data_IF_166893162648
#
_entry.id   IF_166893162648
#
_cell.length_a   1.000
_cell.length_b   1.000
_cell.length_c   1.000
_cell.angle_alpha   90.00
_cell.angle_beta   90.00
_cell.angle_gamma   90.00
#
_symmetry.space_group_name_H-M   'P 1'
#
loop_
_entity.id
_entity.type
_entity.pdbx_description
1 polymer ?
#
# COMPACT_ATOMS: atom_id res chain seq x y z
N UNK A 1 -24.64 2.06 15.67
CA UNK A 1 -22.68 2.71 15.63
C UNK A 1 -21.92 2.80 16.85
N UNK A 2 -20.92 1.53 16.09
CA UNK A 2 -19.59 1.79 16.91
C UNK A 2 -19.04 3.14 16.83
N UNK A 3 -18.64 3.59 18.49
CA UNK A 3 -18.50 4.68 18.47
C UNK A 3 -16.84 4.44 19.13
N UNK A 4 -15.77 4.66 17.64
CA UNK A 4 -14.18 4.03 17.82
C UNK A 4 -13.66 5.42 18.87
N UNK A 5 -12.92 5.20 20.07
CA UNK A 5 -12.70 6.33 20.69
C UNK A 5 -10.45 6.50 20.90
N UNK A 6 -10.72 5.33 20.61
CA UNK A 6 -8.85 4.22 20.38
C UNK A 6 -8.69 3.94 18.95
N UNK A 7 -7.43 4.13 18.51
CA UNK A 7 -6.95 2.99 17.62
C UNK A 7 -5.44 3.11 17.74
N UNK A 8 -5.19 1.67 17.69
CA UNK A 8 -3.57 1.76 17.55
C UNK A 8 -2.99 1.22 15.96
N UNK A 9 -1.94 1.80 15.97
CA UNK A 9 -1.40 1.60 14.05
C UNK A 9 -0.22 0.85 13.96
N UNK A 10 0.16 -0.16 14.03
CA UNK A 10 0.77 -1.04 13.68
C UNK A 10 1.85 -1.03 12.50
N UNK A 11 3.11 -0.92 12.81
CA UNK A 11 4.10 0.03 11.76
C UNK A 11 3.97 1.60 11.27
N UNK A 12 4.62 2.14 11.78
CA UNK A 12 4.35 3.77 11.73
C UNK A 12 5.83 4.01 10.47
N UNK A 13 5.68 3.59 9.23
CA UNK A 13 6.61 3.86 8.25
C UNK A 13 5.39 5.13 7.37
N UNK A 14 6.00 4.86 6.29
CA UNK A 14 5.17 6.34 5.38
C UNK A 14 4.04 6.02 5.17
N UNK A 15 3.33 5.26 5.15
CA UNK A 15 1.54 5.01 5.76
C UNK A 15 1.42 4.64 6.97
N UNK A 16 1.76 4.21 7.77
CA UNK A 16 1.30 4.02 8.91
C UNK A 16 1.51 5.75 9.76
N UNK A 17 2.15 5.82 9.91
CA UNK A 17 2.58 7.28 10.48
C UNK A 17 1.36 8.32 10.07
N UNK A 18 1.23 8.54 9.03
CA UNK A 18 0.63 9.86 8.43
C UNK A 18 -1.46 9.09 8.32
N UNK A 19 -1.37 7.95 8.35
CA UNK A 19 -2.51 7.54 9.26
C UNK A 19 -2.99 7.68 10.98
N UNK A 20 -2.15 7.45 11.44
CA UNK A 20 -2.10 7.83 12.72
C UNK A 20 -2.08 9.33 12.94
N UNK A 21 -1.50 10.24 12.40
CA UNK A 21 -1.81 11.42 12.58
C UNK A 21 -3.06 11.93 12.26
N UNK A 22 -3.72 11.56 11.26
CA UNK A 22 -4.37 11.77 10.26
C UNK A 22 -5.88 11.38 11.44
N UNK A 23 -5.80 10.42 12.10
CA UNK A 23 -7.22 9.81 13.01
C UNK A 23 -7.04 10.67 14.40
N UNK A 24 -5.55 10.80 14.68
CA UNK A 24 -5.51 11.64 16.19
C UNK A 24 -5.99 13.60 15.65
N UNK A 25 -5.36 13.63 14.65
CA UNK A 25 -6.64 14.94 14.11
C UNK A 25 -7.91 15.56 14.40
N UNK A 26 -8.41 14.17 14.43
CA UNK A 26 -9.98 14.15 14.57
C UNK A 26 -10.30 13.52 15.58
N UNK A 27 -9.33 13.66 16.92
CA UNK A 27 -9.55 14.12 17.96
C UNK A 27 -9.51 12.15 18.43
N UNK A 28 -9.67 11.47 17.90
CA UNK A 28 -9.23 10.18 18.34
C UNK A 28 -8.07 9.76 19.59
N UNK A 29 -7.97 9.03 20.20
CA UNK A 29 -6.83 8.57 21.08
C UNK A 29 -5.95 7.63 20.16
N UNK A 30 -4.57 7.74 19.77
CA UNK A 30 -4.01 7.16 19.06
C UNK A 30 -2.80 6.26 18.99
N UNK A 31 -2.36 5.03 19.61
CA UNK A 31 -1.22 4.37 19.65
C UNK A 31 -0.72 3.86 18.62
N UNK A 32 0.25 4.68 18.20
CA UNK A 32 1.36 4.18 17.24
C UNK A 32 1.96 2.92 17.38
N UNK A 33 2.33 2.28 17.01
CA UNK A 33 2.90 1.04 17.59
C UNK A 33 4.74 0.42 16.94
N UNK A 34 5.39 1.09 16.58
CA UNK A 34 6.64 0.27 15.53
C UNK A 34 7.76 -0.20 16.89
N UNK A 35 8.63 -1.52 15.66
CA UNK A 35 9.71 -1.94 16.63
C UNK A 35 11.26 -1.44 16.59
N UNK A 36 10.92 -0.49 15.62
CA UNK A 36 11.94 0.94 16.04
C UNK A 36 12.36 1.52 16.88
N UNK A 37 12.83 1.43 18.19
CA UNK A 37 12.66 2.29 19.04
C UNK A 37 12.94 3.90 18.49
N UNK A 38 14.04 3.67 17.64
CA UNK A 38 14.40 5.05 17.29
C UNK A 38 12.92 6.26 16.21
N UNK A 39 12.00 5.48 16.01
CA UNK A 39 11.00 6.23 15.35
C UNK A 39 10.33 6.36 16.58
N UNK A 40 9.83 5.54 17.35
CA UNK A 40 8.93 5.41 18.58
C UNK A 40 9.26 7.16 19.27
N UNK A 41 10.56 7.12 19.48
CA UNK A 41 11.52 8.15 20.38
C UNK A 41 11.14 9.95 20.15
N UNK A 42 11.53 9.43 18.36
CA UNK A 42 11.63 10.58 17.23
C UNK A 42 9.92 10.89 16.86
N UNK A 43 8.66 10.28 17.18
CA UNK A 43 7.39 10.48 17.21
C UNK A 43 7.32 11.64 18.20
N UNK A 44 7.33 10.52 19.31
CA UNK A 44 7.08 11.03 21.16
C UNK A 44 7.70 12.37 21.14
N UNK A 45 8.62 12.71 20.49
CA UNK A 45 8.92 13.94 21.06
C UNK A 45 8.51 14.79 19.68
N UNK A 46 7.51 15.08 19.00
CA UNK A 46 6.66 15.41 18.05
C UNK A 46 7.33 15.54 16.90
N UNK A 47 8.34 15.14 16.47
CA UNK A 47 9.48 15.24 15.32
C UNK A 47 8.48 14.07 14.53
N UNK A 48 9.42 13.79 13.07
CA UNK A 48 8.89 12.84 11.97
C UNK A 48 10.20 12.06 11.42
N UNK A 49 10.63 11.46 11.35
CA UNK A 49 11.56 10.25 10.85
C UNK A 49 11.28 9.85 9.17
N UNK A 50 10.38 9.76 8.41
CA UNK A 50 10.17 9.93 7.14
C UNK A 50 9.83 11.27 6.36
N UNK A 51 9.99 11.46 5.30
CA UNK A 51 10.08 12.89 4.67
C UNK A 51 8.75 13.18 3.75
N UNK A 52 7.91 13.46 4.51
CA UNK A 52 6.63 13.88 3.92
C UNK A 52 5.86 15.50 4.31
N UNK A 53 5.09 16.03 3.17
CA UNK A 53 4.71 17.63 3.35
C UNK A 53 3.66 17.42 4.42
N UNK A 54 3.68 18.40 5.28
CA UNK A 54 2.85 19.04 6.25
C UNK A 54 2.74 17.76 7.19
N UNK A 55 3.21 16.65 7.37
CA UNK A 55 3.25 15.90 8.29
C UNK A 55 3.64 16.38 9.73
N UNK A 56 4.86 16.53 9.75
CA UNK A 56 5.74 17.31 10.75
C UNK A 56 4.70 18.11 11.79
N UNK A 57 3.69 19.32 11.08
CA UNK A 57 2.77 20.32 11.56
C UNK A 57 1.98 18.96 12.16
N UNK A 58 1.31 18.25 11.46
CA UNK A 58 0.16 17.21 11.99
C UNK A 58 0.50 16.36 13.37
N UNK A 59 1.70 15.70 13.12
CA UNK A 59 2.33 14.71 14.01
C UNK A 59 2.40 15.60 15.54
N UNK A 60 3.39 16.86 15.35
CA UNK A 60 3.23 17.81 16.42
C UNK A 60 2.10 17.91 17.06
N UNK A 61 1.27 18.71 16.40
CA UNK A 61 0.37 18.93 16.59
C UNK A 61 -0.30 17.67 17.79
N UNK A 62 -0.71 16.68 16.79
CA UNK A 62 -0.95 15.34 18.08
C UNK A 62 -0.62 15.24 19.01
N UNK A 63 0.58 14.89 18.64
CA UNK A 63 1.24 14.73 20.28
C UNK A 63 1.34 15.57 21.12
N UNK A 64 1.33 17.17 20.91
CA UNK A 64 1.07 18.10 21.87
C UNK A 64 -0.28 18.24 22.93
N UNK A 65 -1.02 17.43 21.81
CA UNK A 65 -2.58 17.59 22.06
C UNK A 65 -2.65 16.13 23.10
N UNK A 66 -1.63 15.03 23.18
CA UNK A 66 -1.45 14.16 23.92
C UNK A 66 -2.97 12.99 23.03
N UNK A 67 -2.88 13.16 21.68
CA UNK A 67 -3.49 12.64 20.82
C UNK A 67 -3.07 11.49 19.94
N UNK A 68 -1.99 11.52 20.03
CA UNK A 68 -0.92 10.82 19.33
C UNK A 68 -0.09 10.59 20.07
N UNK A 69 0.58 8.86 20.47
CA UNK A 69 2.10 8.39 21.14
C UNK A 69 2.42 7.38 20.54
N UNK A 70 3.75 7.09 20.47
CA UNK A 70 4.27 5.82 19.99
C UNK A 70 5.11 4.91 21.12
N UNK A 71 4.98 3.74 20.71
CA UNK A 71 5.11 2.60 21.79
C UNK A 71 5.27 1.43 20.87
N UNK A 72 6.40 0.73 21.72
CA UNK A 72 7.14 -0.44 20.85
C UNK A 72 6.40 -1.79 21.03
N UNK A 73 5.50 -1.89 21.79
CA UNK A 73 4.33 -2.66 22.06
C UNK A 73 3.17 -2.38 22.15
N UNK A 74 1.95 -3.40 21.11
CA UNK A 74 0.60 -2.81 21.28
C UNK A 74 -0.23 -2.50 22.34
N UNK A 75 -1.18 -1.94 22.74
CA UNK A 75 -1.85 -1.56 23.41
C UNK A 75 -3.53 -1.88 23.86
N UNK A 76 -4.51 -2.01 24.34
CA UNK A 76 -6.21 -2.68 24.07
C UNK A 76 -6.16 -0.75 23.77
N UNK A 77 -7.24 -1.00 22.53
CA UNK A 77 -7.92 -0.09 21.32
C UNK A 77 -9.19 -0.88 21.01
N UNK A 78 -10.14 0.42 20.27
CA UNK A 78 -11.04 -0.04 19.42
C UNK A 78 -10.94 -0.46 18.20
N UNK A 79 -9.60 -0.29 17.70
CA UNK A 79 -9.08 -0.62 16.34
C UNK A 79 -8.30 -0.75 15.81
N UNK A 80 -7.32 -1.70 15.57
CA UNK A 80 -6.02 -1.95 15.00
C UNK A 80 -5.80 -2.13 13.50
N UNK A 81 -4.79 -0.93 12.95
CA UNK A 81 -4.74 -1.16 11.72
C UNK A 81 -3.28 -1.61 11.50
N UNK A 82 -3.01 -2.87 10.65
CA UNK A 82 -1.69 -3.31 10.43
C UNK A 82 -1.51 -2.29 9.31
N UNK A 83 -0.06 -1.84 9.08
CA UNK A 83 0.65 -1.35 8.32
C UNK A 83 1.74 -1.22 8.17
N UNK A 84 2.80 -2.62 8.26
CA UNK A 84 3.84 -3.47 8.40
C UNK A 84 4.59 -3.65 6.25
N UNK A 85 5.89 -3.22 6.49
CA UNK A 85 6.15 -3.99 4.89
C UNK A 85 5.39 -5.30 4.95
N UNK A 86 5.27 -5.71 3.25
CA UNK A 86 5.22 -7.20 2.84
C UNK A 86 6.06 -7.06 1.56
N UNK A 87 7.28 -7.28 1.89
CA UNK A 87 8.30 -7.58 0.78
C UNK A 87 7.87 -8.78 0.47
N UNK A 88 9.39 -9.28 -0.77
CA UNK A 88 8.92 -10.48 -1.22
C UNK A 88 10.39 -10.99 -0.70
N UNK A 89 10.46 -12.60 -0.95
CA UNK A 89 11.23 -13.34 -0.81
C UNK A 89 12.17 -13.72 -2.15
N UNK A 90 12.88 -14.98 -1.54
CA UNK A 90 13.50 -15.29 -2.84
C UNK A 90 12.40 -16.00 -4.03
N UNK A 91 12.66 -16.32 -5.22
CA UNK A 91 11.14 -16.70 -6.06
C UNK A 91 10.52 -15.48 -6.18
N UNK A 92 10.34 -14.70 -5.72
CA UNK A 92 9.13 -13.77 -6.05
C UNK A 92 8.17 -13.53 -5.16
N UNK A 93 7.97 -14.48 -3.69
CA UNK A 93 7.00 -14.97 -3.51
C UNK A 93 6.78 -14.09 -1.97
N UNK A 94 5.68 -13.48 -1.86
CA UNK A 94 5.10 -12.69 -1.08
C UNK A 94 6.06 -13.16 1.07
N UNK A 95 6.05 -12.50 1.22
CA UNK A 95 6.83 -12.31 3.06
C UNK A 95 5.93 -11.49 3.84
N UNK A 96 4.74 -12.61 3.97
CA UNK A 96 4.16 -11.70 5.22
C UNK A 96 4.16 -12.52 6.88
N UNK A 97 5.57 -12.75 6.97
CA UNK A 97 6.42 -12.82 8.23
C UNK A 97 6.11 -11.47 9.56
N UNK A 98 6.14 -10.27 8.16
CA UNK A 98 5.61 -9.14 9.20
C UNK A 98 4.44 -9.13 9.42
N UNK A 99 3.66 -9.48 9.31
CA UNK A 99 1.68 -9.46 9.76
C UNK A 99 1.69 -10.48 10.56
N UNK A 100 2.04 -11.27 10.00
CA UNK A 100 2.13 -12.78 11.13
C UNK A 100 2.51 -12.22 12.37
N UNK A 101 3.88 -11.79 12.58
CA UNK A 101 4.41 -10.91 13.80
C UNK A 101 3.42 -9.94 14.23
N UNK A 102 3.03 -8.79 13.58
CA UNK A 102 2.26 -7.82 14.50
C UNK A 102 0.69 -8.42 14.59
N UNK A 103 0.28 -9.26 14.07
CA UNK A 103 -0.61 -10.42 14.27
C UNK A 103 -0.73 -10.99 15.71
N UNK A 104 0.36 -11.85 16.28
CA UNK A 104 0.76 -12.43 17.23
C UNK A 104 0.99 -11.19 17.98
N UNK A 105 1.77 -10.07 18.14
CA UNK A 105 1.61 -8.92 19.21
C UNK A 105 0.55 -8.61 19.59
N UNK A 106 -0.41 -7.81 18.16
CA UNK A 106 -1.70 -7.54 19.01
C UNK A 106 -2.90 -8.17 19.55
N UNK A 107 -2.75 -9.74 19.27
CA UNK A 107 -3.48 -11.03 19.91
C UNK A 107 -3.82 -10.62 20.81
N UNK A 108 -2.70 -10.71 22.33
CA UNK A 108 -2.88 -10.38 23.85
C UNK A 108 -3.98 -9.61 24.60
N UNK A 109 -4.13 -8.64 23.37
CA UNK A 109 -4.58 -7.12 23.97
C UNK A 109 -5.90 -6.60 23.04
N UNK A 110 -6.55 -7.76 22.02
CA UNK A 110 -7.67 -7.58 21.70
C UNK A 110 -9.09 -8.20 22.59
N UNK A 111 -10.03 -7.21 22.42
CA UNK A 111 -11.30 -7.88 23.37
C UNK A 111 -12.81 -7.88 22.31
N UNK A 112 -13.24 -8.21 22.63
CA UNK A 112 -14.74 -8.28 22.05
C UNK A 112 -15.16 -7.03 21.68
N UNK A 113 -15.33 -7.47 19.78
CA UNK A 113 -15.45 -5.68 19.62
C UNK A 113 -14.73 -4.88 18.92
N UNK A 114 -13.78 -5.27 18.90
CA UNK A 114 -12.18 -5.20 18.42
C UNK A 114 -12.62 -5.32 16.53
N UNK A 115 -11.86 -3.74 15.82
CA UNK A 115 -11.99 -4.12 14.44
C UNK A 115 -10.31 -4.19 14.20
N UNK A 116 -9.91 -5.10 13.42
CA UNK A 116 -8.78 -5.22 12.93
C UNK A 116 -8.57 -5.07 11.23
N UNK A 117 -7.99 -4.25 11.24
CA UNK A 117 -7.68 -3.97 9.52
C UNK A 117 -5.97 -3.80 8.78
N UNK A 118 -5.75 -5.22 7.80
CA UNK A 118 -4.78 -4.88 7.26
C UNK A 118 -4.82 -4.04 6.44
N UNK A 119 -3.86 -3.13 6.28
CA UNK A 119 -4.06 -1.42 5.37
C UNK A 119 -2.79 -1.91 4.32
N UNK A 120 -1.97 -2.84 5.06
CA UNK A 120 -0.68 -3.08 4.31
C UNK A 120 -0.80 -3.77 2.62
N UNK A 121 -0.21 -3.36 1.55
CA UNK A 121 -0.49 -3.87 0.48
C UNK A 121 0.02 -5.44 0.77
N UNK A 122 -0.96 -6.51 -0.21
CA UNK A 122 -0.96 -8.44 0.45
C UNK A 122 -1.30 -8.93 -0.82
N UNK A 123 -1.13 -10.12 -0.67
CA UNK A 123 -1.01 -11.26 -1.87
C UNK A 123 -3.01 -11.22 -1.13
N UNK A 124 -3.79 -11.50 -2.62
CA UNK A 124 -5.36 -12.14 -1.67
C UNK A 124 -5.07 -13.43 -1.13
N UNK A 125 -6.11 -13.36 -0.24
CA UNK A 125 -6.19 -14.21 0.73
C UNK A 125 -5.34 -13.84 2.30
N UNK A 126 -4.47 -13.17 2.08
CA UNK A 126 -3.59 -12.37 3.35
C UNK A 126 -4.56 -12.10 4.29
N UNK A 127 -5.63 -11.28 4.63
CA UNK A 127 -6.54 -11.03 5.66
C UNK A 127 -7.00 -12.33 6.21
N UNK A 128 -7.31 -13.08 4.71
CA UNK A 128 -7.57 -14.39 5.95
C UNK A 128 -6.84 -14.93 6.66
N UNK A 129 -5.30 -15.10 6.22
CA UNK A 129 -4.67 -15.88 7.16
C UNK A 129 -4.25 -14.91 8.16
N UNK A 130 -4.29 -13.38 8.08
CA UNK A 130 -3.86 -12.69 9.40
C UNK A 130 -5.36 -13.51 10.67
N UNK A 131 -6.34 -13.18 9.91
CA UNK A 131 -7.77 -13.55 11.28
C UNK A 131 -7.14 -15.03 11.79
N UNK A 132 -7.12 -16.30 10.60
CA UNK A 132 -6.42 -17.57 11.30
C UNK A 132 -5.70 -17.05 12.36
N UNK A 133 -4.53 -16.53 12.05
CA UNK A 133 -3.66 -16.34 12.91
C UNK A 133 -3.92 -15.46 14.54
N UNK A 134 -4.52 -14.53 14.46
CA UNK A 134 -5.13 -14.10 15.30
C UNK A 134 -5.82 -15.18 15.80
N UNK A 135 -6.98 -16.06 15.29
CA UNK A 135 -7.60 -17.01 16.12
C UNK A 135 -7.46 -18.16 16.96
N UNK A 136 -6.15 -18.40 16.30
CA UNK A 136 -5.28 -19.17 16.96
C UNK A 136 -4.41 -18.75 18.10
N UNK A 137 -4.11 -17.64 18.30
CA UNK A 137 -3.66 -16.76 19.05
C UNK A 137 -5.07 -16.55 20.54
N UNK A 138 -5.53 -16.45 20.02
CA UNK A 138 -7.11 -16.01 20.77
C UNK A 138 -8.25 -17.01 20.58
N UNK A 139 -8.50 -18.48 21.49
CA UNK A 139 -8.82 -19.75 21.00
C UNK A 139 -10.75 -19.25 21.82
N UNK A 140 -10.44 -17.99 22.84
CA UNK A 140 -11.12 -17.34 23.39
C UNK A 140 -12.49 -16.61 22.83
N UNK A 141 -11.92 -15.87 21.56
CA UNK A 141 -12.80 -15.13 20.78
C UNK A 141 -13.16 -15.32 19.73
N UNK A 142 -14.02 -14.77 19.13
CA UNK A 142 -14.67 -15.90 17.94
C UNK A 142 -14.55 -14.60 17.03
N UNK A 143 -13.58 -15.70 15.31
CA UNK A 143 -12.99 -14.74 14.03
C UNK A 143 -14.38 -14.63 12.93
N UNK A 144 -14.33 -14.34 11.84
CA UNK A 144 -15.37 -14.26 10.75
C UNK A 144 -15.28 -15.56 10.20
N UNK A 145 -14.08 -16.16 9.88
CA UNK A 145 -13.84 -17.34 9.35
C UNK A 145 -14.50 -18.00 9.95
N UNK A 146 -15.06 -18.59 11.50
CA UNK A 146 -16.15 -19.11 12.02
C UNK A 146 -17.10 -19.07 12.32
N UNK A 147 -17.60 -17.48 12.77
CA UNK A 147 -18.79 -17.24 13.57
C UNK A 147 -19.53 -16.44 12.30
N UNK A 148 -18.39 -15.83 10.84
CA UNK A 148 -19.49 -15.07 10.45
C UNK A 148 -19.84 -13.78 11.12
N UNK A 149 -20.87 -13.20 10.40
CA UNK A 149 -21.26 -11.87 10.96
C UNK A 149 -21.39 -11.87 12.32
N UNK A 150 -21.53 -12.76 13.36
CA UNK A 150 -21.52 -12.22 14.49
C UNK A 150 -20.05 -12.90 15.49
N UNK A 151 -19.10 -12.93 14.85
CA UNK A 151 -18.13 -12.65 15.24
C UNK A 151 -17.83 -12.08 16.52
N UNK A 152 -16.78 -12.18 17.34
CA UNK A 152 -16.33 -11.13 18.41
C UNK A 152 -15.73 -9.71 18.14
N UNK A 153 -14.58 -10.35 16.80
CA UNK A 153 -13.88 -9.26 16.31
C UNK A 153 -14.34 -9.36 14.65
N UNK A 154 -13.35 -7.86 14.50
CA UNK A 154 -13.97 -7.44 12.96
C UNK A 154 -12.69 -7.56 12.37
N UNK A 155 -12.73 -7.92 11.06
CA UNK A 155 -11.32 -8.02 9.94
C UNK A 155 -12.07 -7.80 8.67
N UNK A 156 -10.96 -6.74 8.48
CA UNK A 156 -10.94 -5.95 7.09
C UNK A 156 -9.64 -6.00 6.50
N UNK A 157 -9.91 -5.49 5.15
CA UNK A 157 -8.92 -5.13 4.35
C UNK A 157 -9.08 -3.64 3.78
N UNK A 158 -8.48 -2.65 3.97
CA UNK A 158 -8.22 -1.40 3.30
C UNK A 158 -7.31 -0.77 2.87
N UNK A 159 -6.87 -0.94 1.24
CA UNK A 159 -5.64 -0.78 0.82
C UNK A 159 -5.12 0.84 0.41
N UNK A 160 -3.89 1.24 0.92
CA UNK A 160 -3.61 2.44 0.64
C UNK A 160 -3.01 2.63 -0.61
N UNK A 161 -3.92 3.67 -1.10
CA UNK A 161 -3.82 4.35 -2.71
C UNK A 161 -3.18 6.08 -2.74
N UNK A 162 -2.36 5.97 -1.72
CA UNK A 162 -1.71 7.51 -1.62
C UNK A 162 -0.74 7.77 -2.74
N UNK A 163 -0.07 8.89 -3.05
CA UNK A 163 1.01 8.86 -3.75
C UNK A 163 1.65 9.92 -2.55
N UNK A 164 2.86 9.28 -2.67
CA UNK A 164 4.35 10.21 -2.02
C UNK A 164 5.01 11.30 -2.55
N UNK A 165 4.34 12.24 -1.25
CA UNK A 165 4.40 14.01 -1.34
C UNK A 165 2.93 14.51 -1.67
N UNK A 166 2.36 13.64 -1.05
CA UNK A 166 0.73 13.98 -1.08
C UNK A 166 0.05 13.17 -0.03
N UNK A 167 0.29 12.73 0.84
CA UNK A 167 -0.16 11.80 1.81
C UNK A 167 -1.38 12.04 2.00
N UNK A 168 -1.10 13.20 3.14
CA UNK A 168 -2.23 13.61 4.32
C UNK A 168 -3.38 13.92 3.23
N UNK A 169 -2.90 14.59 2.26
CA UNK A 169 -4.46 15.27 0.99
C UNK A 169 -5.01 14.18 0.95
N UNK A 170 -4.07 13.20 0.22
CA UNK A 170 -4.75 11.76 -0.71
C UNK A 170 -5.47 11.03 0.43
N UNK A 171 -5.11 10.96 1.85
CA UNK A 171 -5.61 10.18 2.88
C UNK A 171 -7.22 10.75 2.80
N UNK A 172 -7.42 12.31 3.25
CA UNK A 172 -8.58 12.23 3.19
C UNK A 172 -9.83 12.65 1.76
N UNK A 173 -8.61 13.15 0.59
CA UNK A 173 -9.82 13.31 -0.48
C UNK A 173 -10.03 11.77 -1.07
N UNK A 174 -9.40 10.70 -1.11
CA UNK A 174 -8.96 9.90 -2.16
C UNK A 174 -10.82 9.19 -1.82
N UNK A 175 -11.15 8.54 -2.81
CA UNK A 175 -12.04 7.15 -2.63
C UNK A 175 -11.40 5.99 -1.94
N UNK A 176 -11.86 5.88 -0.67
CA UNK A 176 -11.28 4.40 -0.03
C UNK A 176 -11.87 3.03 -0.56
N UNK A 177 -11.41 1.92 -1.09
CA UNK A 177 -11.68 0.59 -0.92
C UNK A 177 -11.45 -0.16 0.41
N UNK A 178 -12.79 -0.71 0.96
CA UNK A 178 -13.02 -1.04 2.00
C UNK A 178 -13.78 -2.94 1.96
N UNK A 179 -12.60 -3.56 2.01
CA UNK A 179 -13.04 -4.91 1.66
C UNK A 179 -13.35 -5.74 3.35
N UNK A 180 -14.47 -5.98 3.58
CA UNK A 180 -14.75 -7.11 5.07
C UNK A 180 -14.47 -8.61 4.66
N UNK A 181 -13.93 -9.43 5.83
CA UNK A 181 -14.35 -10.44 5.76
C UNK A 181 -15.32 -11.24 5.60
N UNK A 182 -16.48 -10.75 6.53
CA UNK A 182 -18.29 -10.19 6.51
C UNK A 182 -18.41 -8.95 6.38
N UNK A 183 -19.89 -8.79 5.66
CA UNK A 183 -21.08 -7.70 5.89
C UNK A 183 -20.07 -6.71 7.04
N UNK A 184 -20.86 -7.35 8.10
CA UNK A 184 -20.46 -6.45 9.58
C UNK A 184 -19.38 -5.96 9.78
N UNK A 185 -17.77 -6.79 9.18
CA UNK A 185 -16.91 -6.39 8.87
C UNK A 185 -16.69 -4.89 7.76
N UNK A 186 -16.77 -5.07 7.12
CA UNK A 186 -16.69 -3.59 5.86
C UNK A 186 -17.46 -2.55 6.41
N UNK A 187 -18.71 -2.87 7.31
CA UNK A 187 -19.17 -1.89 7.78
C UNK A 187 -18.64 -0.62 9.14
N UNK A 188 -17.68 -1.73 10.27
CA UNK A 188 -17.18 -1.34 10.86
C UNK A 188 -15.90 -0.85 10.94
N UNK A 189 -15.14 -0.92 8.87
CA UNK A 189 -14.28 -0.46 8.85
C UNK A 189 -14.47 0.68 8.50
N UNK A 190 -15.57 0.81 7.42
CA UNK A 190 -16.32 2.12 6.98
C UNK A 190 -16.32 3.20 7.89
N UNK A 191 -17.18 2.99 9.06
CA UNK A 191 -17.19 3.59 10.01
C UNK A 191 -15.87 4.43 10.36
N UNK A 192 -15.12 3.31 10.53
CA UNK A 192 -13.88 4.04 11.28
C UNK A 192 -12.85 4.87 10.30
N UNK A 193 -13.29 4.51 8.83
CA UNK A 193 -12.42 5.62 7.93
C UNK A 193 -13.04 6.68 7.46
N UNK A 194 -14.70 6.90 7.68
CA UNK A 194 -15.44 7.91 7.61
C UNK A 194 -15.60 9.09 8.50
N UNK A 195 -14.18 8.84 9.66
CA UNK A 195 -14.04 10.09 10.90
C UNK A 195 -13.11 10.82 10.05
N UNK A 196 -12.52 10.57 8.92
CA UNK A 196 -11.48 11.32 7.95
C UNK A 196 -11.74 11.40 6.54
N UNK A 197 -11.78 10.65 6.06
CA UNK A 197 -12.41 10.39 4.55
C UNK A 197 -13.40 11.18 4.02
N UNK A 198 -13.28 12.04 3.49
CA UNK A 198 -13.99 13.15 3.03
C UNK A 198 -14.49 12.12 1.06
N UNK A 199 -13.89 11.42 0.70
CA UNK A 199 -14.08 10.78 -0.44
C UNK A 199 -15.12 9.35 -0.07
N UNK A 200 -15.47 8.79 -1.25
CA UNK A 200 -16.05 7.67 -1.11
C UNK A 200 -15.47 6.36 -0.52
N UNK A 201 -16.49 6.26 0.62
CA UNK A 201 -15.99 4.67 1.36
C UNK A 201 -16.70 3.60 -0.05
N UNK A 202 -16.08 3.11 -0.45
CA UNK A 202 -16.75 1.64 -1.80
C UNK A 202 -16.95 0.42 -0.61
N UNK A 203 -17.48 -0.42 -0.78
CA UNK A 203 -17.84 -1.57 0.37
C UNK A 203 -17.56 -2.85 -0.52
N UNK A 204 -16.74 -3.76 -0.29
CA UNK A 204 -17.01 -4.68 -1.04
C UNK A 204 -16.19 -5.87 -0.09
N UNK A 205 -15.78 -7.50 -0.47
CA UNK A 205 -15.24 -8.68 0.22
C UNK A 205 -13.58 -8.07 0.04
N UNK A 206 -12.79 -8.79 1.34
CA UNK A 206 -11.36 -8.89 1.71
C UNK A 206 -10.55 -8.98 0.17
N UNK A 207 -10.78 -10.29 -0.35
CA UNK A 207 -10.12 -10.41 -1.63
C UNK A 207 -10.00 -9.65 -2.65
N UNK A 208 -11.31 -9.16 -2.61
CA UNK A 208 -11.32 -8.32 -4.04
C UNK A 208 -10.61 -6.96 -3.51
N UNK A 209 -10.72 -6.04 -2.68
CA UNK A 209 -9.72 -5.18 -2.14
C UNK A 209 -8.48 -5.33 -2.04
N UNK A 210 -8.26 -6.37 -1.58
CA UNK A 210 -6.39 -6.85 -2.20
C UNK A 210 -5.88 -6.99 -3.30
N UNK A 211 -7.08 -7.67 -4.33
CA UNK A 211 -7.11 -7.45 -5.60
C UNK A 211 -6.86 -5.97 -6.17
N UNK A 212 -7.47 -5.25 -5.92
CA UNK A 212 -8.12 -3.99 -6.35
C UNK A 212 -6.55 -3.12 -6.78
N UNK A 213 -5.60 -3.44 -5.38
CA UNK A 213 -4.57 -2.62 -5.38
C UNK A 213 -3.51 -3.04 -5.91
N UNK A 214 -3.46 -4.27 -6.28
CA UNK A 214 -2.59 -5.38 -7.43
C UNK A 214 -2.78 -4.83 -8.23
N UNK A 215 -4.13 -4.99 -8.58
CA UNK A 215 -4.90 -4.43 -10.13
C UNK A 215 -3.96 -3.02 -10.58
N UNK A 216 -4.41 -2.01 -9.46
CA UNK A 216 -3.79 -0.79 -10.25
C UNK A 216 -2.17 -0.81 -9.98
N UNK A 217 -1.74 -1.38 -9.72
CA UNK A 217 -0.10 -1.31 -9.79
C UNK A 217 0.62 -2.01 -10.77
N UNK A 218 -0.27 -3.32 -10.99
CA UNK A 218 0.27 -4.14 -12.42
C UNK A 218 -0.35 -3.45 -13.74
N UNK A 219 -1.87 -2.52 -13.66
CA UNK A 219 -1.45 -1.96 -14.78
C UNK A 219 -0.47 -0.75 -15.02
N UNK A 220 -0.56 -0.16 -14.09
CA UNK A 220 0.98 0.79 -14.50
C UNK A 220 2.29 0.34 -14.80
N UNK A 221 2.16 -0.82 -14.40
CA UNK A 221 3.73 -1.54 -14.24
C UNK A 221 3.66 -1.89 -16.29
N UNK A 222 2.32 -2.65 -16.70
CA UNK A 222 2.37 -3.39 -17.79
C UNK A 222 2.34 -1.86 -18.80
N UNK A 223 1.35 -0.71 -18.24
CA UNK A 223 1.95 0.63 -19.69
C UNK A 223 2.96 1.35 -19.25
N UNK A 224 4.18 0.99 -18.37
CA UNK A 224 5.19 1.73 -18.63
C UNK A 224 6.27 0.82 -19.79
N UNK A 225 5.59 -0.89 -19.63
CA UNK A 225 6.15 -1.90 -20.13
C UNK A 225 6.16 -1.51 -21.93
N UNK A 226 4.92 -0.95 -21.94
CA UNK A 226 4.50 -0.97 -23.63
C UNK A 226 4.90 0.46 -23.74
N UNK A 227 5.05 1.26 -22.98
CA UNK A 227 5.43 2.98 -23.37
C UNK A 227 7.17 2.55 -23.82
N UNK A 228 8.17 1.73 -23.33
CA UNK A 228 9.21 1.09 -23.03
C UNK A 228 9.85 0.36 -24.07
N UNK A 229 8.84 -0.38 -24.26
CA UNK A 229 8.85 -0.84 -25.83
C UNK A 229 8.42 -0.08 -26.95
N UNK A 230 8.22 0.33 -27.01
CA UNK A 230 7.32 1.26 -28.34
C UNK A 230 8.79 2.39 -28.56
N UNK A 231 9.84 2.91 -27.15
CA UNK A 231 10.46 3.98 -27.90
C UNK A 231 11.63 3.05 -28.03
N UNK A 232 11.57 1.45 -27.98
CA UNK A 232 13.07 0.80 -28.83
C UNK A 232 12.12 0.96 -30.09
N UNK A 233 10.72 0.59 -31.01
CA UNK A 233 10.89 -0.14 -31.42
C UNK A 233 10.68 1.58 -32.35
N UNK A 234 10.69 2.65 -32.01
CA UNK A 234 10.70 4.01 -32.63
C UNK A 234 11.94 4.38 -32.45
N UNK A 235 13.24 4.05 -32.27
CA UNK A 235 14.55 4.37 -32.24
C UNK A 235 14.98 3.46 -33.44
N UNK A 236 14.47 2.08 -33.53
CA UNK A 236 14.78 1.01 -34.79
C UNK A 236 14.27 1.98 -36.44
N UNK A 237 12.70 2.35 -36.34
CA UNK A 237 12.38 2.72 -37.07
C UNK A 237 12.22 4.40 -37.69
N UNK A 238 13.27 5.07 -36.55
CA UNK A 238 13.80 6.42 -36.90
C UNK A 238 12.78 7.37 -36.81
N UNK A 239 11.68 7.05 -35.51
CA UNK A 239 10.80 7.75 -35.53
C UNK A 239 10.89 8.64 -33.79
N UNK A 240 10.51 9.96 -33.70
CA UNK A 240 10.82 10.06 -32.36
C UNK A 240 9.50 9.57 -31.29
N UNK A 241 9.50 8.79 -30.66
CA UNK A 241 8.53 8.26 -29.45
C UNK A 241 7.93 9.34 -29.09
N UNK A 242 8.30 10.72 -28.28
CA UNK A 242 7.76 11.83 -27.30
C UNK A 242 6.34 12.22 -28.05
N UNK A 243 6.86 12.69 -29.41
CA UNK A 243 5.56 13.08 -30.31
C UNK A 243 4.72 11.88 -31.23
N UNK A 244 5.34 10.85 -30.85
CA UNK A 244 4.40 9.36 -31.32
C UNK A 244 3.46 9.77 -30.49
N UNK A 245 3.49 9.67 -28.94
CA UNK A 245 3.03 9.46 -27.60
C UNK A 245 2.10 10.28 -27.61
N UNK A 246 2.44 11.69 -27.61
CA UNK A 246 1.80 12.93 -27.74
C UNK A 246 0.63 13.41 -28.80
N UNK A 247 1.09 12.32 -29.83
CA UNK A 247 -0.28 12.88 -30.99
C UNK A 247 -1.51 11.48 -30.34
N UNK A 248 -0.87 10.39 -30.32
CA UNK A 248 -1.59 9.58 -29.94
C UNK A 248 -2.31 9.13 -28.84
N UNK A 249 -1.88 10.13 -27.78
CA UNK A 249 -2.70 10.61 -26.57
C UNK A 249 -3.84 11.63 -26.88
N UNK A 250 -4.07 11.82 -28.00
CA UNK A 250 -5.21 12.80 -28.28
C UNK A 250 -6.49 11.95 -29.13
N UNK A 251 -6.64 10.54 -28.78
CA UNK A 251 -7.15 10.00 -29.33
C UNK A 251 -8.22 9.66 -27.92
N UNK A 252 -9.39 10.02 -27.56
CA UNK A 252 -10.00 10.51 -26.52
C UNK A 252 -9.93 9.08 -25.22
N UNK A 253 -9.64 7.62 -26.22
CA UNK A 253 -9.55 6.45 -25.23
C UNK A 253 -7.86 6.06 -25.06
N UNK A 254 -7.11 6.68 -24.79
CA UNK A 254 -5.62 6.37 -25.33
C UNK A 254 -4.72 7.37 -24.46
N UNK A 255 -4.15 6.99 -23.55
CA UNK A 255 -2.96 7.40 -22.29
C UNK A 255 -2.06 6.57 -21.76
N UNK A 256 -1.36 6.83 -22.98
CA UNK A 256 0.29 6.09 -22.99
C UNK A 256 0.86 6.96 -21.97
N UNK A 257 1.36 6.28 -21.11
CA UNK A 257 2.74 6.93 -19.78
C UNK A 257 4.19 7.29 -20.93
N UNK A 258 4.58 7.93 -20.54
CA UNK A 258 6.04 8.23 -20.97
C UNK A 258 7.25 7.03 -20.76
N UNK A 259 8.00 6.86 -21.97
CA UNK A 259 8.69 6.04 -21.80
C UNK A 259 10.26 6.57 -20.44
N UNK A 260 10.68 5.70 -19.95
CA UNK A 260 11.62 6.03 -18.93
C UNK A 260 12.77 4.63 -18.64
N UNK A 261 13.63 4.62 -17.82
CA UNK A 261 14.62 3.68 -17.51
C UNK A 261 14.56 2.74 -16.76
N UNK A 262 13.24 2.10 -16.63
CA UNK A 262 12.39 1.22 -16.26
C UNK A 262 11.55 1.45 -14.92
N UNK A 263 11.55 0.39 -14.04
CA UNK A 263 10.39 0.51 -12.89
C UNK A 263 11.64 0.19 -11.36
N UNK A 264 11.15 0.97 -10.68
CA UNK A 264 12.02 1.08 -9.14
C UNK A 264 10.93 0.93 -7.94
N UNK A 265 11.80 1.39 -7.25
CA UNK A 265 10.55 1.58 -5.79
C UNK A 265 9.93 -0.05 -5.11
N UNK A 266 9.23 0.66 -3.71
CA UNK A 266 8.73 -0.55 -3.55
C UNK A 266 7.47 -1.33 -3.55
N UNK A 267 6.97 -0.43 -4.56
CA UNK A 267 5.64 -0.59 -5.20
C UNK A 267 5.53 -1.39 -6.73
N UNK A 268 5.44 -0.69 -7.57
CA UNK A 268 5.16 -1.06 -8.89
C UNK A 268 6.01 -2.57 -9.48
N UNK A 269 7.23 -2.20 -8.77
CA UNK A 269 8.33 -3.53 -8.82
C UNK A 269 7.82 -4.88 -8.33
N UNK A 270 7.15 -4.66 -7.22
CA UNK A 270 6.89 -5.71 -6.08
C UNK A 270 5.36 -6.18 -5.93
N UNK A 271 4.34 -5.43 -6.61
CA UNK A 271 3.00 -6.04 -5.92
C UNK A 271 2.30 -6.99 -7.69
N UNK A 272 2.90 -6.19 -8.68
CA UNK A 272 2.69 -7.53 -9.90
C UNK A 272 2.75 -9.30 -9.30
N UNK A 273 3.81 -9.77 -8.73
CA UNK A 273 4.18 -10.61 -8.76
C UNK A 273 3.63 -11.06 -7.64
N UNK A 274 2.99 -10.52 -6.46
CA UNK A 274 1.88 -11.52 -5.96
C UNK A 274 0.45 -11.53 -7.00
N UNK A 275 -0.19 -10.71 -7.98
CA UNK A 275 -0.82 -11.90 -8.73
C UNK A 275 -0.16 -12.86 -9.47
N UNK A 276 0.90 -12.86 -9.91
CA UNK A 276 2.03 -13.77 -10.36
C UNK A 276 1.96 -15.15 -9.45
N UNK A 277 2.34 -14.91 -8.36
CA UNK A 277 2.48 -16.28 -7.12
C UNK A 277 1.04 -16.52 -7.06
N UNK A 278 0.12 -16.12 -7.44
CA UNK A 278 -1.11 -16.22 -6.80
C UNK A 278 -2.22 -17.28 -7.82
N UNK A 279 -1.69 -16.83 -8.97
CA UNK A 279 -2.39 -17.49 -10.56
C UNK A 279 -1.01 -17.46 -11.22
N UNK A 280 -0.40 -18.38 -11.27
CA UNK A 280 1.53 -18.61 -11.90
C UNK A 280 0.61 -19.00 -13.73
N UNK A 281 0.01 -19.82 -13.79
CA UNK A 281 -0.57 -20.38 -15.04
C UNK A 281 -1.48 -19.36 -15.54
N UNK A 282 -2.29 -18.40 -15.35
CA UNK A 282 -3.08 -17.92 -15.72
C UNK A 282 -2.68 -16.49 -16.09
N UNK A 283 -1.26 -15.64 -15.31
CA UNK A 283 -0.93 -14.44 -15.58
C UNK A 283 0.05 -13.96 -16.69
N UNK A 284 -0.38 -14.54 -17.75
CA UNK A 284 0.69 -14.71 -18.76
C UNK A 284 1.38 -13.09 -19.13
N UNK A 285 0.07 -12.21 -19.05
CA UNK A 285 0.89 -10.99 -19.55
C UNK A 285 1.58 -10.40 -18.69
N UNK A 286 1.12 -10.67 -16.86
CA UNK A 286 2.06 -9.80 -16.00
C UNK A 286 3.24 -10.48 -15.45
N UNK A 287 3.03 -11.59 -16.09
CA UNK A 287 4.15 -12.58 -15.62
C UNK A 287 4.71 -13.10 -16.58
N UNK A 288 4.93 -12.32 -17.53
CA UNK A 288 5.47 -12.47 -18.85
C UNK A 288 7.44 -12.19 -18.95
N UNK A 289 8.09 -13.01 -18.83
CA UNK A 289 9.13 -12.94 -18.77
C UNK A 289 10.00 -11.85 -19.09
N UNK A 290 9.66 -11.88 -20.59
CA UNK A 290 9.99 -10.24 -21.60
C UNK A 290 9.64 -9.51 -20.85
N UNK A 291 8.48 -8.92 -20.39
CA UNK A 291 8.15 -7.79 -19.71
C UNK A 291 8.83 -6.95 -18.33
N UNK A 292 8.76 -8.58 -17.46
CA UNK A 292 9.31 -8.19 -16.19
C UNK A 292 11.15 -8.06 -16.24
N UNK A 293 11.36 -8.78 -17.17
CA UNK A 293 12.55 -9.02 -17.24
C UNK A 293 13.46 -7.88 -17.69
N UNK A 294 12.96 -7.21 -19.20
CA UNK A 294 12.49 -5.81 -19.63
C UNK A 294 12.89 -4.94 -18.31
N UNK A 295 11.94 -4.69 -17.58
CA UNK A 295 11.77 -3.89 -16.46
C UNK A 295 11.95 -3.95 -14.87
N UNK A 296 12.28 -4.92 -14.58
CA UNK A 296 12.21 -5.01 -13.13
C UNK A 296 13.62 -5.10 -13.29
N UNK A 297 15.05 -5.80 -14.04
CA UNK A 297 15.96 -5.86 -14.39
C UNK A 297 16.22 -7.02 -13.66
N UNK A 298 16.43 -8.18 -13.40
CA UNK A 298 17.13 -9.27 -13.05
C UNK A 298 18.33 -9.69 -14.36
N UNK A 299 19.26 -9.35 -12.94
CA UNK A 299 20.82 -9.38 -13.53
C UNK A 299 21.53 -10.39 -14.63
N UNK A 300 20.63 -10.84 -15.72
CA UNK A 300 21.37 -12.02 -16.66
C UNK A 300 21.38 -11.77 -17.71
N UNK A 301 20.21 -10.90 -18.33
CA UNK A 301 20.11 -10.52 -19.89
C UNK A 301 20.49 -9.25 -20.13
N UNK A 302 20.26 -8.15 -18.72
CA UNK A 302 20.82 -6.66 -18.83
C UNK A 302 22.15 -6.19 -19.10
N UNK A 303 23.10 -7.51 -18.97
CA UNK A 303 24.36 -7.21 -18.89
C UNK A 303 24.89 -6.50 -20.77
N UNK A 304 24.34 -6.34 -21.83
CA UNK A 304 24.51 -5.57 -22.90
C UNK A 304 23.40 -5.02 -23.79
N UNK A 305 22.24 -4.81 -22.72
CA UNK A 305 21.61 -3.83 -23.06
C UNK A 305 21.19 -2.73 -22.53
N UNK A 306 21.32 -2.83 -21.01
CA UNK A 306 21.00 -1.79 -19.95
C UNK A 306 22.04 -0.57 -20.81
N UNK A 307 23.10 -0.38 -20.84
CA UNK A 307 24.32 0.56 -20.85
C UNK A 307 23.64 1.11 -22.22
N UNK A 308 23.34 1.10 -23.22
CA UNK A 308 22.91 1.42 -24.51
C UNK A 308 21.45 2.01 -24.65
N UNK A 309 20.30 1.07 -23.83
CA UNK A 309 19.19 2.15 -23.42
C UNK A 309 19.22 3.04 -22.82
N UNK A 310 19.96 3.08 -21.47
CA UNK A 310 20.15 4.56 -20.74
C UNK A 310 20.76 5.50 -21.42
N UNK A 311 21.75 5.25 -22.42
CA UNK A 311 22.82 5.90 -22.98
C UNK A 311 22.13 6.60 -24.35
N UNK A 312 21.08 6.02 -24.78
CA UNK A 312 20.06 6.25 -26.22
C UNK A 312 18.97 7.43 -25.59
N UNK A 313 18.37 6.86 -24.29
CA UNK A 313 17.11 7.59 -24.04
C UNK A 313 17.89 8.83 -23.44
N UNK A 314 19.03 8.64 -22.75
CA UNK A 314 20.01 9.94 -21.91
C UNK A 314 19.93 11.36 -23.30
N UNK A 315 20.60 10.34 -24.36
CA UNK A 315 20.53 11.05 -25.45
C UNK A 315 19.53 11.79 -26.42
N UNK A 316 18.24 11.02 -26.45
CA UNK A 316 17.00 11.38 -27.03
C UNK A 316 16.38 12.23 -25.94
N UNK A 317 16.27 12.32 -24.60
CA UNK A 317 16.23 13.75 -23.88
C UNK A 317 16.41 15.15 -24.56
N UNK A 318 15.58 15.54 -25.17
CA UNK A 318 15.37 16.93 -24.85
C UNK A 318 16.29 17.68 -24.56
N UNK A 319 17.68 18.43 -24.76
CA UNK A 319 18.44 19.48 -24.14
C UNK A 319 17.43 20.60 -23.12
N UNK A 320 16.20 20.29 -22.43
CA UNK A 320 16.06 20.99 -21.85
C UNK A 320 16.72 21.22 -20.21
N UNK A 321 17.88 21.47 -20.12
CA UNK A 321 18.94 22.14 -19.33
C UNK A 321 18.47 23.43 -19.61
N UNK A 322 17.79 24.11 -19.42
CA UNK A 322 17.75 25.66 -19.75
C UNK A 322 16.43 26.72 -19.11
N UNK A 323 15.71 26.70 -18.62
CA UNK A 323 14.89 27.81 -17.84
C UNK A 323 15.00 27.93 -16.25
N UNK A 324 15.36 28.77 -15.78
CA UNK A 324 15.50 29.00 -14.67
C UNK A 324 14.27 28.87 -13.43
#
# INVERSE_FOLDING_TARGET
MTKFESVAVIGLGYIGLPTAATFASRGLTVIGVDVNQHAVDTINQGNVHIVEPELDMVVRSAVTLGKLRATTTPEPADAFIVAVPTPFMDGKKPDLRYIESASKAIAPVLKKGDLVILESTSPVGATEQMSAWLAEARPDLSFPQAAGECSDIRVAHCPERVLPGQVIRELVENDRIIGGMTSACSEAARDLYRIFVKGDCIVTDARTAEMCKLTENSFRDVNIAFANELSIICDKLNINVWELIRLANRHPRVNILQPGPGVGGHCIAVDPWFIVDSAPDQAKLIGFDGFADLIIGNGGVWRHGRARLECRLLRLAPRVVGLR
#
